data_IF_500050041535
#
_entry.id   IF_500050041535
#
_cell.length_a   1.000
_cell.length_b   1.000
_cell.length_c   1.000
_cell.angle_alpha   90.00
_cell.angle_beta   90.00
_cell.angle_gamma   90.00
#
_symmetry.space_group_name_H-M   'P 1'
#
loop_
_entity.id
_entity.type
_entity.pdbx_description
1 polymer ?
#
# COMPACT_ATOMS: atom_id res chain seq x y z
N UNK A 1 5.67 15.13 -7.95
CA UNK A 1 5.00 14.01 -7.19
C UNK A 1 5.98 13.01 -7.26
N UNK A 2 6.11 11.90 -6.25
CA UNK A 2 7.08 10.91 -6.02
C UNK A 2 7.10 10.21 -7.28
N UNK A 3 8.23 9.43 -7.24
CA UNK A 3 8.34 8.64 -8.74
C UNK A 3 7.43 7.26 -7.86
N UNK A 4 7.04 7.22 -6.90
CA UNK A 4 6.23 5.98 -6.55
C UNK A 4 5.05 6.09 -6.29
N UNK A 5 4.53 7.12 -6.91
CA UNK A 5 3.09 7.86 -7.07
C UNK A 5 2.80 7.78 -8.20
N UNK A 6 1.72 7.51 -9.18
CA UNK A 6 0.92 7.45 -10.40
C UNK A 6 0.07 8.18 -10.27
N UNK A 7 0.50 9.52 -10.32
CA UNK A 7 -0.69 10.72 -10.78
C UNK A 7 -1.87 10.60 -11.57
N UNK A 8 -1.80 9.51 -12.79
CA UNK A 8 -2.81 8.96 -13.43
C UNK A 8 -4.09 8.45 -12.99
N UNK A 9 -3.85 7.57 -11.27
CA UNK A 9 -4.58 6.81 -10.63
C UNK A 9 -5.58 8.15 -10.16
N UNK A 10 -5.52 8.92 -9.51
CA UNK A 10 -6.28 9.97 -8.69
C UNK A 10 -7.14 10.26 -10.08
N UNK A 11 -6.70 10.44 -10.73
CA UNK A 11 -7.60 10.91 -11.96
C UNK A 11 -8.08 9.91 -12.36
N UNK A 12 -7.96 9.20 -12.83
CA UNK A 12 -9.00 7.71 -12.90
C UNK A 12 -10.30 7.75 -11.94
N UNK A 13 -10.11 7.82 -10.89
CA UNK A 13 -10.57 8.28 -9.55
C UNK A 13 -11.68 9.00 -9.35
N UNK A 14 -11.27 10.23 -9.95
CA UNK A 14 -11.73 11.58 -10.08
C UNK A 14 -12.84 11.32 -11.03
N UNK A 15 -12.74 10.99 -12.04
CA UNK A 15 -13.96 10.35 -13.24
C UNK A 15 -14.93 9.45 -13.13
N UNK A 16 -14.41 8.55 -11.53
CA UNK A 16 -15.51 7.79 -11.51
C UNK A 16 -16.62 8.31 -10.48
N UNK A 17 -15.62 9.12 -9.47
CA UNK A 17 -17.07 9.20 -8.28
C UNK A 17 -16.62 11.36 -8.65
N UNK A 18 -15.56 11.67 -8.80
CA UNK A 18 -15.49 13.16 -8.10
C UNK A 18 -14.89 13.08 -7.45
N UNK A 19 -14.11 14.45 -7.34
CA UNK A 19 -13.75 14.87 -6.02
C UNK A 19 -14.05 14.73 -4.48
N UNK A 20 -15.12 14.39 -4.11
CA UNK A 20 -15.39 13.77 -2.65
C UNK A 20 -14.92 12.68 -2.67
N UNK A 21 -15.19 11.51 -3.57
CA UNK A 21 -14.96 10.61 -3.48
C UNK A 21 -13.17 9.73 -3.61
N UNK A 22 -12.43 11.00 -4.15
CA UNK A 22 -11.03 10.36 -3.92
C UNK A 22 -11.25 11.15 -2.66
N UNK A 23 -11.43 11.95 -2.12
CA UNK A 23 -10.98 12.21 -0.73
C UNK A 23 -11.04 11.58 0.19
N UNK A 24 -12.81 10.25 0.16
CA UNK A 24 -13.08 9.36 1.05
C UNK A 24 -12.02 8.24 0.80
N UNK A 25 -11.60 7.78 -0.16
CA UNK A 25 -10.53 6.85 -0.88
C UNK A 25 -9.29 7.31 0.08
N UNK A 26 -8.78 8.63 -0.39
CA UNK A 26 -7.70 8.56 0.36
C UNK A 26 -7.80 8.22 2.06
N UNK A 27 -8.29 8.98 2.65
CA UNK A 27 -8.61 9.16 3.78
C UNK A 27 -8.72 7.57 4.69
N UNK A 28 -9.57 6.71 3.62
CA UNK A 28 -9.72 5.26 4.01
C UNK A 28 -8.31 4.59 3.86
N UNK A 29 -7.65 5.16 3.18
CA UNK A 29 -6.17 4.54 2.84
C UNK A 29 -5.63 4.70 3.84
N UNK A 30 -5.72 6.19 4.37
CA UNK A 30 -4.67 6.51 5.70
C UNK A 30 -5.12 6.05 6.76
N UNK A 31 -5.98 5.89 7.16
CA UNK A 31 -6.73 5.22 8.33
C UNK A 31 -6.64 3.53 8.26
N UNK A 32 -6.90 2.92 7.30
CA UNK A 32 -6.67 1.46 7.13
C UNK A 32 -5.39 0.82 7.18
N UNK A 33 -4.70 1.43 5.82
CA UNK A 33 -3.25 0.64 5.67
C UNK A 33 -2.63 0.86 6.95
N UNK A 34 -2.27 2.05 7.62
CA UNK A 34 -1.38 1.37 8.72
C UNK A 34 -1.32 0.26 9.40
N UNK A 35 -2.24 -0.22 9.92
CA UNK A 35 -2.77 -1.54 11.15
C UNK A 35 -2.36 -2.53 9.98
N UNK A 36 -2.63 -2.49 9.07
CA UNK A 36 -2.33 -3.83 7.69
C UNK A 36 -0.61 -4.34 7.48
N UNK A 37 0.17 -2.83 7.08
CA UNK A 37 1.44 -3.29 7.57
C UNK A 37 1.88 -3.16 8.85
N UNK A 38 1.46 -3.10 9.92
CA UNK A 38 2.02 -3.62 11.08
C UNK A 38 1.82 -4.91 10.97
N UNK A 39 0.42 -5.87 10.70
CA UNK A 39 0.23 -6.73 10.72
C UNK A 39 0.56 -7.98 10.08
N UNK A 40 1.06 -7.14 8.58
CA UNK A 40 2.17 -8.46 7.97
C UNK A 40 3.56 -7.91 8.51
N UNK A 41 4.05 -7.23 9.31
CA UNK A 41 5.49 -7.34 9.61
C UNK A 41 5.62 -8.19 10.96
N UNK A 42 4.36 -8.47 12.01
CA UNK A 42 3.92 -8.83 12.91
C UNK A 42 3.81 -10.32 12.45
N UNK A 43 3.35 -10.96 11.27
CA UNK A 43 3.04 -11.93 10.66
C UNK A 43 4.36 -12.49 10.36
N UNK A 44 5.55 -11.49 9.15
CA UNK A 44 6.59 -12.27 9.19
C UNK A 44 7.70 -12.59 10.81
N UNK A 45 7.43 -11.75 11.36
CA UNK A 45 8.52 -11.84 12.91
C UNK A 45 7.88 -13.44 13.20
N UNK A 46 6.40 -13.70 12.92
CA UNK A 46 6.08 -14.91 13.88
C UNK A 46 6.12 -15.91 13.19
N UNK A 47 7.06 -16.01 11.80
CA UNK A 47 7.23 -16.45 10.59
C UNK A 47 6.28 -17.63 10.39
N UNK A 48 4.90 -16.89 9.92
CA UNK A 48 3.44 -17.42 9.43
C UNK A 48 3.40 -16.80 8.15
N UNK A 49 3.50 -17.63 7.07
CA UNK A 49 3.52 -17.72 5.73
C UNK A 49 1.83 -17.42 5.00
N UNK A 50 1.22 -17.78 5.83
CA UNK A 50 -0.30 -18.27 4.98
C UNK A 50 -0.99 -16.22 5.44
N UNK A 51 -0.18 -15.89 7.44
CA UNK A 51 -0.43 -14.67 7.37
C UNK A 51 -0.14 -13.69 6.43
N UNK A 52 1.32 -13.66 6.23
CA UNK A 52 2.14 -12.71 5.29
C UNK A 52 1.13 -12.68 4.11
N UNK A 53 0.97 -13.55 3.61
CA UNK A 53 0.36 -13.83 2.09
C UNK A 53 -1.25 -13.02 2.29
N UNK A 54 -1.57 -13.07 3.14
CA UNK A 54 -2.97 -12.77 3.55
C UNK A 54 -2.73 -11.09 3.41
N UNK A 55 -2.27 -10.36 4.29
CA UNK A 55 -1.92 -9.27 4.62
C UNK A 55 -1.53 -8.18 3.40
N UNK A 56 -0.76 -8.74 2.87
CA UNK A 56 0.42 -8.73 1.53
C UNK A 56 -0.71 -8.30 0.50
N UNK A 57 -1.81 -9.23 0.49
CA UNK A 57 -3.11 -9.51 -0.84
C UNK A 57 -4.34 -8.07 -0.33
N UNK A 58 -4.68 -8.33 0.65
CA UNK A 58 -5.19 -6.82 1.37
C UNK A 58 -4.75 -5.43 1.16
N UNK A 59 -3.70 -5.72 0.66
CA UNK A 59 -2.82 -4.36 0.10
C UNK A 59 -2.59 -4.55 -0.97
N UNK A 60 -2.85 -4.89 -2.16
CA UNK A 60 -2.80 -5.02 -3.25
C UNK A 60 -3.58 -4.12 -4.03
N UNK A 61 -4.77 -3.90 -4.01
CA UNK A 61 -5.78 -3.38 -4.64
C UNK A 61 -5.69 -2.20 -4.47
N UNK A 62 -5.80 -2.19 -2.72
CA UNK A 62 -5.55 -0.76 -2.51
C UNK A 62 -4.61 0.77 -2.86
N UNK A 63 -3.07 -0.16 -2.64
CA UNK A 63 -1.86 0.31 -3.20
C UNK A 63 -2.05 1.08 -4.65
N UNK A 64 -2.41 -0.25 -5.73
CA UNK A 64 -2.99 -0.05 -7.07
C UNK A 64 -4.02 0.65 -7.65
N UNK A 65 -4.73 1.04 -6.71
CA UNK A 65 -6.18 1.88 -6.89
C UNK A 65 -5.49 3.72 -6.98
N UNK A 66 -4.35 3.92 -5.55
CA UNK A 66 -4.44 5.51 -5.72
C UNK A 66 -2.86 5.55 -6.09
N UNK A 67 -2.43 4.38 -6.91
CA UNK A 67 -1.52 4.97 -7.58
C UNK A 67 -0.26 4.71 -6.85
N UNK A 68 0.09 3.94 -6.10
CA UNK A 68 1.55 3.76 -5.07
C UNK A 68 2.03 2.55 -5.48
N UNK A 69 2.65 2.72 -6.78
CA UNK A 69 3.48 1.54 -7.54
C UNK A 69 4.11 1.26 -7.29
N UNK A 70 5.03 1.70 -6.63
CA UNK A 70 6.08 0.86 -5.58
C UNK A 70 5.77 0.12 -4.57
N UNK A 71 4.37 0.55 -3.74
CA UNK A 71 4.49 -0.68 -2.77
C UNK A 71 3.40 -1.36 -3.42
N UNK A 72 2.51 -1.61 -4.36
CA UNK A 72 2.37 -2.57 -5.51
C UNK A 72 3.54 -3.58 -5.45
N UNK A 73 4.19 -3.28 -6.00
CA UNK A 73 5.15 -3.86 -6.71
C UNK A 73 5.49 -4.77 -5.63
N UNK A 74 5.83 -4.37 -4.75
CA UNK A 74 6.67 -4.85 -3.07
C UNK A 74 5.45 -5.99 -2.50
N UNK A 75 4.19 -5.41 -2.82
CA UNK A 75 3.47 -6.21 -1.54
C UNK A 75 2.88 -7.63 -2.87
N UNK A 76 2.76 -7.12 -3.92
CA UNK A 76 2.82 -8.81 -4.98
C UNK A 76 4.34 -9.42 -4.19
N UNK A 77 5.46 -9.41 -4.64
CA UNK A 77 6.16 -9.97 -3.94
C UNK A 77 6.41 -10.57 -3.15
N UNK A 78 6.19 -10.00 -2.11
CA UNK A 78 6.09 -10.13 -0.45
C UNK A 78 5.10 -11.22 -0.77
N UNK A 79 3.92 -11.31 -1.19
CA UNK A 79 2.81 -12.39 -0.98
C UNK A 79 3.00 -13.90 -2.15
N UNK A 80 3.90 -13.23 -3.34
CA UNK A 80 4.56 -14.65 -4.16
C UNK A 80 5.20 -15.30 -2.97
N UNK A 81 6.24 -14.74 -2.52
CA UNK A 81 7.67 -15.40 -2.07
C UNK A 81 6.93 -15.93 -0.92
N UNK A 82 6.04 -15.41 0.44
CA UNK A 82 5.30 -16.06 1.15
C UNK A 82 4.34 -17.54 0.93
N UNK A 83 3.87 -17.22 -0.05
CA UNK A 83 3.16 -18.32 -1.06
C UNK A 83 3.67 -19.69 -1.18
N UNK A 84 5.15 -19.03 -1.45
CA UNK A 84 6.31 -20.14 -2.31
C UNK A 84 7.13 -20.70 -0.85
N UNK A 85 6.89 -20.34 0.51
CA UNK A 85 7.53 -20.53 0.98
C UNK A 85 9.11 -19.96 1.08
N UNK A 86 9.36 -18.95 0.27
CA UNK A 86 10.88 -18.57 0.25
C UNK A 86 10.51 -17.27 1.33
N UNK A 87 11.30 -17.84 2.02
CA UNK A 87 11.88 -16.56 3.42
C UNK A 87 12.68 -15.72 3.60
N UNK A 88 14.01 -16.47 2.69
CA UNK A 88 14.94 -15.56 2.73
C UNK A 88 14.92 -13.88 2.34
N UNK A 89 14.59 -13.64 1.51
CA UNK A 89 14.05 -12.36 0.98
C UNK A 89 12.59 -11.93 1.16
N UNK A 90 12.23 -12.18 2.36
CA UNK A 90 10.96 -11.57 2.86
C UNK A 90 11.35 -10.58 3.51
N UNK A 91 12.29 -10.65 4.57
CA UNK A 91 12.95 -9.52 5.52
C UNK A 91 13.22 -8.09 5.29
N UNK A 92 13.88 -8.11 3.61
CA UNK A 92 14.02 -6.91 2.93
C UNK A 92 13.27 -6.56 2.70
N UNK A 93 11.93 -7.49 1.91
CA UNK A 93 11.14 -6.82 1.02
C UNK A 93 10.44 -6.00 1.68
N UNK A 94 10.05 -6.47 3.40
CA UNK A 94 9.17 -6.04 3.99
C UNK A 94 9.72 -4.74 4.57
N UNK A 95 11.01 -4.66 4.73
CA UNK A 95 11.76 -3.03 4.72
C UNK A 95 11.19 -1.95 3.65
N UNK A 96 11.68 -2.70 2.84
CA UNK A 96 11.54 -1.76 1.46
C UNK A 96 10.07 -1.78 1.11
N UNK A 97 9.18 -2.34 1.82
CA UNK A 97 7.72 -1.95 2.00
C UNK A 97 7.53 -0.84 2.65
N UNK A 98 8.04 -1.27 3.63
CA UNK A 98 7.79 0.07 4.83
C UNK A 98 8.33 1.39 4.30
N UNK A 99 9.63 1.72 3.69
CA UNK A 99 9.62 2.96 3.65
C UNK A 99 8.71 3.17 2.01
N UNK A 100 8.51 2.34 1.54
CA UNK A 100 7.61 2.48 0.13
C UNK A 100 6.23 3.29 0.61
N UNK A 101 5.97 2.36 1.77
CA UNK A 101 4.59 2.63 2.56
C UNK A 101 4.35 4.02 2.74
N UNK A 102 5.70 4.59 3.45
CA UNK A 102 6.04 5.83 4.55
C UNK A 102 5.56 6.80 3.46
N UNK A 103 6.62 6.85 2.09
CA UNK A 103 6.63 8.06 1.16
C UNK A 103 5.14 8.09 0.67
N UNK A 104 4.40 6.44 0.33
CA UNK A 104 3.23 7.03 -0.40
C UNK A 104 2.18 7.67 1.00
N UNK A 105 2.54 7.62 1.88
CA UNK A 105 1.59 7.79 2.77
C UNK A 105 1.56 9.26 2.64
N UNK A 106 3.05 9.72 3.30
CA UNK A 106 2.93 10.94 2.96
C UNK A 106 2.66 11.83 1.75
N UNK A 107 2.80 11.55 0.95
CA UNK A 107 2.43 11.99 -0.77
C UNK A 107 0.64 11.32 -0.69
N UNK A 108 0.41 11.01 -0.25
CA UNK A 108 -1.47 10.39 -0.24
C UNK A 108 -2.17 11.58 0.84
N UNK A 109 -1.29 11.94 1.78
CA UNK A 109 -1.82 12.96 2.71
C UNK A 109 -2.06 14.34 2.41
N UNK A 110 -0.18 14.77 1.69
CA UNK A 110 -0.27 16.38 1.18
C UNK A 110 -1.37 15.90 0.22
N UNK A 111 -1.65 15.20 -0.73
CA UNK A 111 -3.01 15.43 -1.81
C UNK A 111 -4.34 15.89 -1.25
N UNK A 112 -4.39 14.82 0.25
CA UNK A 112 -6.12 15.00 0.54
C UNK A 112 -5.77 16.35 1.40
N UNK A 113 -5.08 16.70 1.72
CA UNK A 113 -5.52 18.22 2.56
C UNK A 113 -5.27 19.43 1.41
N UNK A 114 -4.61 18.70 0.51
CA UNK A 114 -5.12 19.92 -0.86
C UNK A 114 -6.38 19.77 -1.15
N UNK A 115 -7.02 18.89 -1.21
CA UNK A 115 -8.57 18.51 -1.49
C UNK A 115 -9.89 18.95 -0.36
N UNK A 116 -9.11 19.04 0.86
CA UNK A 116 -9.86 19.62 1.98
C UNK A 116 -9.80 20.81 2.35
N UNK A 117 -9.15 21.91 1.78
CA UNK A 117 -8.92 23.29 2.20
C UNK A 117 -10.09 23.89 1.23
#
# INVERSE_FOLDING_TARGET
>A
MSPDLDPAALSRLERLGGPPFVARILDLFLRDAPPKVAALRAALDARDADAVAYWAHALVSTSGNLGATRMQELVRRIQQDALAARWEPLPGLVSELEAAFSTARNGLAAELERRTV
#
